data_IF_027127270476
#
_entry.id   IF_027127270476
#
_cell.length_a   1.000
_cell.length_b   1.000
_cell.length_c   1.000
_cell.angle_alpha   90.00
_cell.angle_beta   90.00
_cell.angle_gamma   90.00
#
_symmetry.space_group_name_H-M   'P 1'
#
loop_
_entity.id
_entity.type
_entity.pdbx_description
1 polymer ?
#
# COMPACT_ATOMS: atom_id res chain seq x y z
N UNK A 1 9.52 8.94 -13.29
CA UNK A 1 7.69 8.47 -13.34
C UNK A 1 7.07 7.78 -12.54
N UNK A 2 5.94 8.19 -11.78
CA UNK A 2 5.52 7.38 -10.81
C UNK A 2 4.49 5.78 -11.83
N UNK A 3 4.53 4.85 -10.86
CA UNK A 3 4.31 3.67 -11.05
C UNK A 3 2.66 3.69 -10.43
N UNK A 4 1.70 3.46 -10.41
CA UNK A 4 0.40 2.61 -10.55
C UNK A 4 0.85 1.15 -9.36
N UNK A 5 0.07 1.55 -8.26
CA UNK A 5 0.43 0.52 -7.23
C UNK A 5 -0.67 -0.51 -7.73
N UNK A 6 -2.24 0.12 -7.35
CA UNK A 6 -3.68 -0.63 -6.83
C UNK A 6 -4.72 0.07 -6.21
N UNK A 7 -5.47 -0.57 -5.99
CA UNK A 7 -6.24 0.27 -5.22
C UNK A 7 -6.54 -0.11 -4.30
N UNK A 8 -7.24 1.46 -2.89
CA UNK A 8 -7.08 0.88 -1.49
C UNK A 8 -8.72 0.37 -1.60
N UNK A 9 -8.70 -0.48 -0.75
CA UNK A 9 -10.02 -1.39 -0.17
C UNK A 9 -10.37 -1.66 0.99
N UNK A 10 -9.44 -1.43 2.05
CA UNK A 10 -9.30 -1.27 3.55
C UNK A 10 -8.38 -0.36 4.31
N UNK A 11 -8.71 -0.34 5.39
CA UNK A 11 -7.49 0.05 6.39
C UNK A 11 -7.32 -0.91 7.45
N UNK A 12 -6.23 -0.19 8.07
CA UNK A 12 -5.90 -1.76 9.54
C UNK A 12 -5.30 -0.14 10.20
N UNK A 13 -6.26 -0.24 11.36
CA UNK A 13 -6.45 0.67 12.31
C UNK A 13 -5.70 0.06 13.48
N UNK A 14 -5.34 0.72 14.45
CA UNK A 14 -5.15 0.57 15.45
C UNK A 14 -5.62 1.12 16.70
N UNK A 15 -6.67 0.50 16.90
CA UNK A 15 -8.09 0.72 18.26
C UNK A 15 -7.71 2.03 19.21
N UNK A 16 -6.68 1.14 19.80
CA UNK A 16 -6.13 1.32 21.49
C UNK A 16 -5.12 2.66 21.16
N UNK A 17 -4.30 3.17 20.01
CA UNK A 17 -3.76 4.22 19.91
C UNK A 17 -4.51 5.27 19.01
N UNK A 18 -5.81 5.10 18.17
CA UNK A 18 -6.39 6.16 17.76
C UNK A 18 -6.06 6.21 16.57
N UNK A 19 -5.33 5.35 15.73
CA UNK A 19 -4.25 5.92 14.62
C UNK A 19 -3.92 5.05 13.35
N UNK A 20 -4.08 4.84 12.22
CA UNK A 20 -3.90 4.18 11.06
C UNK A 20 -2.67 3.51 10.84
N UNK A 21 -2.11 2.62 10.86
CA UNK A 21 -1.30 2.05 10.91
C UNK A 21 -1.24 1.41 9.79
N UNK A 22 -1.92 1.02 8.60
CA UNK A 22 -1.42 1.29 7.33
C UNK A 22 -3.15 1.19 6.27
N UNK A 23 -2.54 0.89 5.01
CA UNK A 23 -3.73 0.70 4.23
C UNK A 23 -3.78 -1.07 3.51
N UNK A 24 -4.70 -1.36 3.45
CA UNK A 24 -4.56 -2.72 2.10
C UNK A 24 -5.08 -2.29 0.77
N UNK A 25 -3.91 -2.62 -0.27
CA UNK A 25 -4.09 -2.48 -1.57
C UNK A 25 -4.14 -4.00 -2.34
N UNK A 26 -5.64 -3.74 -2.78
CA UNK A 26 -5.83 -5.17 -3.87
C UNK A 26 -5.84 -4.68 -5.45
N UNK A 27 -5.39 -6.12 -6.48
CA UNK A 27 -5.79 -5.38 -7.79
C UNK A 27 -4.09 -5.02 -8.07
N UNK A 28 -3.74 -5.20 -7.27
CA UNK A 28 -2.24 -5.22 -7.44
C UNK A 28 -1.08 -4.78 -8.87
N UNK A 29 -0.61 -4.24 -8.95
CA UNK A 29 0.38 -4.36 -10.56
C UNK A 29 1.67 -5.46 -10.50
N UNK A 30 1.30 -6.33 -11.14
CA UNK A 30 1.68 -7.56 -11.40
C UNK A 30 3.32 -7.33 -11.42
N UNK A 31 3.68 -6.24 -11.94
CA UNK A 31 5.12 -5.40 -12.47
C UNK A 31 5.87 -5.18 -11.00
N UNK A 32 4.98 -4.83 -10.08
CA UNK A 32 5.32 -4.63 -8.61
C UNK A 32 5.39 -5.72 -7.51
N UNK A 33 4.39 -6.61 -7.64
CA UNK A 33 3.46 -7.30 -6.91
C UNK A 33 3.43 -8.65 -7.47
N UNK A 34 3.77 -9.80 -6.97
CA UNK A 34 4.45 -11.12 -8.04
C UNK A 34 2.62 -11.53 -7.46
N UNK A 35 2.06 -11.71 -8.72
CA UNK A 35 0.85 -12.50 -8.53
C UNK A 35 -0.58 -11.63 -7.78
N UNK A 36 0.24 -10.42 -8.17
CA UNK A 36 -1.18 -9.54 -7.92
C UNK A 36 -1.97 -9.54 -6.82
N UNK A 37 -0.92 -10.16 -5.60
CA UNK A 37 -1.16 -10.24 -4.41
C UNK A 37 -2.00 -8.96 -3.29
N UNK A 38 -2.55 -8.96 -2.87
CA UNK A 38 -3.11 -7.94 -1.80
C UNK A 38 -1.95 -7.53 -1.01
N UNK A 39 -1.49 -6.42 -0.90
CA UNK A 39 -0.73 -6.16 0.20
C UNK A 39 -1.06 -5.02 1.09
N UNK A 40 -0.20 -5.04 2.40
CA UNK A 40 -0.66 -4.20 3.12
C UNK A 40 0.61 -3.25 3.24
N UNK A 41 0.19 -2.26 3.49
CA UNK A 41 1.00 -0.75 3.28
C UNK A 41 1.78 -0.03 4.27
N UNK A 42 2.43 0.14 5.40
CA UNK A 42 2.26 0.91 6.24
C UNK A 42 2.25 2.43 5.93
N UNK A 43 0.94 2.95 6.78
CA UNK A 43 0.39 4.51 6.85
C UNK A 43 1.70 5.84 6.63
N UNK A 44 2.71 4.85 7.48
CA UNK A 44 3.91 5.83 7.34
C UNK A 44 5.17 5.81 5.80
N UNK A 45 4.48 5.57 5.03
CA UNK A 45 4.90 5.28 3.50
C UNK A 45 4.45 5.76 2.64
N UNK A 46 3.03 6.43 3.71
CA UNK A 46 2.34 7.52 2.65
C UNK A 46 3.15 8.97 2.75
N UNK A 47 3.08 9.43 1.73
CA UNK A 47 3.49 10.84 1.41
C UNK A 47 2.56 12.20 1.33
N UNK A 48 1.51 11.38 0.44
CA UNK A 48 0.49 12.84 0.02
C UNK A 48 -0.82 11.75 0.04
N UNK A 49 -2.31 12.85 0.78
CA UNK A 49 -3.57 12.23 0.58
C UNK A 49 -4.19 13.34 -0.10
N UNK A 50 -4.83 12.82 -1.32
CA UNK A 50 -5.78 13.98 -2.04
C UNK A 50 -6.92 12.85 -2.87
N UNK A 51 -6.74 13.12 -4.24
CA UNK A 51 -7.87 12.72 -5.36
C UNK A 51 -6.64 10.86 -5.43
N UNK A 52 -5.93 10.93 -5.02
CA UNK A 52 -4.94 9.68 -4.92
C UNK A 52 -3.87 9.38 -3.90
N UNK A 53 -3.22 8.54 -3.70
CA UNK A 53 -2.73 8.53 -2.19
C UNK A 53 -1.25 8.58 -3.34
N UNK A 54 -0.09 8.97 -2.99
CA UNK A 54 1.08 8.88 -3.17
C UNK A 54 1.75 8.34 -1.84
N UNK A 55 2.90 7.32 -2.34
CA UNK A 55 3.65 6.59 -1.51
C UNK A 55 5.27 7.32 -1.88
N UNK A 56 6.12 7.75 -0.50
CA UNK A 56 6.88 8.38 -0.48
C UNK A 56 7.99 7.16 -0.59
N UNK A 57 7.41 6.17 -0.72
CA UNK A 57 8.43 4.58 -0.18
C UNK A 57 7.49 3.41 -1.01
N UNK A 58 8.13 2.11 -1.74
CA UNK A 58 7.65 1.24 -2.17
C UNK A 58 8.81 0.24 -2.44
N UNK A 59 9.04 -0.50 -1.88
CA UNK A 59 10.12 -1.38 -1.90
C UNK A 59 10.09 -2.17 -3.52
N UNK A 60 11.20 -2.01 -4.07
CA UNK A 60 11.24 -2.81 -5.48
C UNK A 60 11.26 -4.25 -5.38
N UNK A 61 11.36 -4.86 -4.35
CA UNK A 61 11.76 -6.36 -4.34
C UNK A 61 10.67 -6.86 -3.09
N UNK A 62 10.05 -7.69 -2.85
CA UNK A 62 8.82 -8.85 -2.04
C UNK A 62 8.00 -8.22 -1.34
N UNK A 63 7.14 -8.05 -1.74
CA UNK A 63 5.64 -8.11 -1.11
C UNK A 63 5.16 -9.13 -1.96
N UNK A 64 5.01 -10.24 -1.33
CA UNK A 64 4.95 -11.84 -1.59
C UNK A 64 5.38 -13.10 -2.53
N UNK A 65 7.18 -12.77 -1.81
CA UNK A 65 7.90 -13.84 -1.71
C UNK A 65 7.42 -14.54 -0.46
N UNK A 66 6.97 -15.25 -0.16
CA UNK A 66 7.03 -16.34 1.39
C UNK A 66 8.61 -17.29 0.82
#
# INVERSE_FOLDING_TARGET
MGMYLGSVTNLVIDVEGAKIDGIFISDTNPLLVEGSQAVNVPYRWIGNVGDIILLKYFPPEGVGRK
#
